data_IF_428165256112
#
_entry.id   IF_428165256112
#
_cell.length_a   1.000
_cell.length_b   1.000
_cell.length_c   1.000
_cell.angle_alpha   90.00
_cell.angle_beta   90.00
_cell.angle_gamma   90.00
#
_symmetry.space_group_name_H-M   'P 1'
#
loop_
_entity.id
_entity.type
_entity.pdbx_description
1 polymer ?
#
# COMPACT_ATOMS: atom_id res chain seq x y z
N UNK A 1 -3.31 5.05 28.12
CA UNK A 1 -2.06 4.81 27.01
C UNK A 1 -1.95 5.56 25.86
N UNK A 2 -1.14 6.13 25.23
CA UNK A 2 -0.49 6.81 23.88
C UNK A 2 -0.73 5.86 22.95
N UNK A 3 -1.95 5.81 21.56
CA UNK A 3 -1.38 5.13 20.34
C UNK A 3 -0.68 5.02 19.84
N UNK A 4 0.33 4.10 20.15
CA UNK A 4 1.53 4.24 18.94
C UNK A 4 0.74 4.23 17.68
N UNK A 5 0.88 4.81 16.11
CA UNK A 5 0.19 5.18 15.40
C UNK A 5 0.98 4.43 14.08
N UNK A 6 0.52 2.79 13.63
CA UNK A 6 0.98 2.20 12.54
C UNK A 6 -0.26 2.70 11.42
N UNK A 7 -0.11 3.18 10.89
CA UNK A 7 -1.10 3.44 9.80
C UNK A 7 -0.66 2.70 8.55
N UNK A 8 -0.78 0.82 8.76
CA UNK A 8 -0.40 0.34 7.53
C UNK A 8 -1.30 -0.11 6.43
N UNK A 9 -2.56 0.38 7.04
CA UNK A 9 -4.27 0.34 6.75
C UNK A 9 -4.82 1.40 7.20
N UNK A 10 -6.45 1.73 6.49
CA UNK A 10 -7.21 2.75 6.90
C UNK A 10 -7.92 2.07 7.90
N UNK A 11 -8.12 0.37 8.57
CA UNK A 11 -8.39 -0.31 9.48
C UNK A 11 -7.48 0.27 10.76
N UNK A 12 -6.12 0.54 11.07
CA UNK A 12 -5.81 0.90 12.10
C UNK A 12 -5.52 2.60 11.88
N UNK A 13 -5.84 3.24 11.40
CA UNK A 13 -6.20 4.58 11.00
C UNK A 13 -7.77 4.84 11.82
N UNK A 14 -8.58 4.12 11.42
CA UNK A 14 -9.87 4.28 11.76
C UNK A 14 -10.01 4.12 13.23
N UNK A 15 -9.52 3.01 13.87
CA UNK A 15 -9.27 2.62 15.29
C UNK A 15 -8.39 3.58 16.20
N UNK A 16 -7.27 4.02 15.79
CA UNK A 16 -6.49 4.26 16.55
C UNK A 16 -6.49 5.98 16.49
N UNK A 17 -7.40 6.72 15.72
CA UNK A 17 -8.18 8.12 15.53
C UNK A 17 -9.34 8.31 16.60
N UNK A 18 -10.31 7.19 16.42
CA UNK A 18 -11.30 6.83 17.36
C UNK A 18 -11.04 7.61 18.89
N UNK A 19 -12.35 7.96 19.57
CA UNK A 19 -12.02 8.28 20.58
C UNK A 19 -13.03 7.31 21.23
N UNK A 20 -13.66 6.36 20.58
CA UNK A 20 -13.96 5.08 21.32
C UNK A 20 -12.80 3.89 21.93
N UNK A 21 -13.30 3.29 22.93
CA UNK A 21 -12.33 2.52 23.50
C UNK A 21 -12.77 1.16 23.08
N UNK A 22 -11.64 0.03 23.13
CA UNK A 22 -11.94 -1.21 22.13
C UNK A 22 -12.83 -1.84 22.94
N UNK A 23 -13.31 -1.38 23.81
CA UNK A 23 -14.95 -2.31 24.19
C UNK A 23 -15.90 -1.68 23.55
N UNK A 24 -16.28 -0.20 23.85
CA UNK A 24 -16.76 0.17 22.80
C UNK A 24 -17.02 0.14 21.14
N UNK A 25 -15.65 -0.41 21.03
CA UNK A 25 -15.57 -1.01 19.23
C UNK A 25 -15.94 -2.22 19.26
N UNK A 26 -15.68 -3.06 20.32
CA UNK A 26 -16.01 -4.54 20.15
C UNK A 26 -17.56 -4.05 20.11
N UNK A 27 -18.11 -4.03 20.91
CA UNK A 27 -19.73 -3.70 20.55
C UNK A 27 -20.99 -3.58 19.78
N UNK A 28 -19.97 -2.57 18.94
CA UNK A 28 -20.78 -1.97 17.84
C UNK A 28 -19.68 -3.16 16.38
N UNK A 29 -19.08 -3.59 16.51
CA UNK A 29 -18.50 -4.89 15.81
C UNK A 29 -19.86 -5.95 15.87
N UNK A 30 -20.00 -6.17 17.11
CA UNK A 30 -21.16 -7.46 17.27
C UNK A 30 -22.45 -6.60 16.82
N UNK A 31 -22.98 -5.25 17.11
CA UNK A 31 -24.16 -5.14 16.66
C UNK A 31 -23.80 -5.38 15.05
N UNK A 32 -23.14 -4.18 14.51
CA UNK A 32 -22.88 -4.81 12.97
C UNK A 32 -22.50 -6.12 12.42
N UNK A 33 -22.35 -7.37 13.23
CA UNK A 33 -22.44 -8.49 12.70
C UNK A 33 -23.83 -9.17 12.96
N UNK A 34 -24.63 -8.56 13.91
CA UNK A 34 -26.12 -9.15 14.39
C UNK A 34 -27.06 -8.61 12.79
N UNK A 35 -26.42 -6.98 12.95
CA UNK A 35 -27.44 -6.70 11.97
C UNK A 35 -27.32 -7.09 10.06
N UNK A 36 -25.64 -7.37 10.40
CA UNK A 36 -25.74 -8.23 9.13
C UNK A 36 -26.01 -9.29 8.78
N UNK A 37 -26.17 -10.04 9.49
CA UNK A 37 -27.09 -11.42 9.98
C UNK A 37 -25.50 -12.45 9.44
N UNK A 38 -24.49 -11.98 9.99
CA UNK A 38 -22.97 -12.73 9.82
C UNK A 38 -23.07 -13.75 10.78
N UNK A 39 -22.48 -15.04 10.51
CA UNK A 39 -22.06 -16.19 11.53
C UNK A 39 -20.68 -15.80 11.97
N UNK A 40 -20.79 -15.31 13.50
CA UNK A 40 -19.14 -14.82 13.96
C UNK A 40 -19.65 -15.45 15.47
N UNK A 41 -18.92 -17.10 15.87
CA UNK A 41 -18.89 -17.76 17.10
C UNK A 41 -17.89 -16.67 18.05
N UNK A 42 -16.92 -16.01 17.31
CA UNK A 42 -16.13 -15.34 18.42
C UNK A 42 -16.84 -14.15 18.99
N UNK A 43 -17.68 -13.77 18.54
CA UNK A 43 -17.93 -12.32 18.47
C UNK A 43 -19.48 -12.38 19.23
N UNK A 44 -20.47 -13.45 18.55
CA UNK A 44 -22.03 -14.00 18.74
C UNK A 44 -21.97 -14.46 20.34
N UNK A 45 -20.87 -15.44 20.70
CA UNK A 45 -20.60 -16.45 21.79
C UNK A 45 -20.38 -15.95 23.22
N UNK A 46 -21.48 -16.00 24.47
CA UNK A 46 -20.87 -15.93 25.56
C UNK A 46 -19.85 -16.24 26.53
N UNK A 47 -19.34 -17.55 25.62
CA UNK A 47 -17.96 -18.52 26.14
C UNK A 47 -17.17 -17.22 25.90
N UNK A 48 -16.65 -16.12 24.99
CA UNK A 48 -15.44 -15.20 25.10
C UNK A 48 -15.78 -13.85 26.15
N UNK A 49 -14.81 -13.48 26.75
CA UNK A 49 -15.01 -12.30 27.85
C UNK A 49 -15.16 -11.28 26.67
N UNK A 50 -15.59 -9.75 27.22
CA UNK A 50 -15.30 -8.75 26.71
C UNK A 50 -13.65 -8.04 26.83
N UNK A 51 -12.86 -8.62 27.96
CA UNK A 51 -11.78 -8.74 27.83
C UNK A 51 -10.69 -8.93 26.18
N UNK A 52 -11.25 -10.40 25.95
CA UNK A 52 -10.53 -10.88 25.27
C UNK A 52 -10.77 -10.27 23.48
N UNK A 53 -12.21 -9.77 23.85
CA UNK A 53 -13.12 -9.01 22.26
C UNK A 53 -12.06 -7.92 22.23
N UNK A 54 -12.07 -6.97 23.21
CA UNK A 54 -11.14 -5.81 22.77
C UNK A 54 -9.78 -5.97 22.90
N UNK A 55 -9.20 -7.35 23.58
CA UNK A 55 -8.08 -7.20 23.41
C UNK A 55 -7.59 -7.69 21.29
N UNK A 56 -8.96 -8.37 20.67
CA UNK A 56 -8.58 -8.41 19.63
C UNK A 56 -8.69 -7.02 18.79
N UNK A 57 -9.69 -6.28 19.15
CA UNK A 57 -9.22 -4.72 18.39
C UNK A 57 -8.75 -4.11 18.75
N UNK A 58 -8.11 -4.16 19.88
CA UNK A 58 -6.28 -3.54 20.26
C UNK A 58 -5.37 -4.03 19.08
N UNK A 59 -4.93 -5.52 18.88
CA UNK A 59 -4.74 -6.07 17.89
C UNK A 59 -4.90 -5.92 16.48
N UNK A 60 -5.84 -5.63 16.12
CA UNK A 60 -6.39 -5.14 15.21
C UNK A 60 -5.69 -3.70 14.60
N UNK A 61 -5.59 -2.69 16.01
CA UNK A 61 -5.23 -1.86 15.70
C UNK A 61 -3.83 -1.27 15.36
N UNK A 62 -3.17 -2.28 15.90
CA UNK A 62 -1.74 -2.52 15.93
C UNK A 62 -1.23 -2.84 14.29
N UNK A 63 -2.44 -3.44 13.51
CA UNK A 63 -1.89 -4.12 11.88
C UNK A 63 -1.86 -5.50 11.97
N UNK A 64 -2.93 -6.35 13.22
CA UNK A 64 -3.05 -7.62 12.72
C UNK A 64 -4.72 -7.64 11.90
N UNK A 65 -3.82 -8.50 10.74
CA UNK A 65 -5.27 -8.70 9.36
C UNK A 65 -5.87 -9.08 10.08
N UNK A 66 -7.63 -8.41 10.00
CA UNK A 66 -9.42 -8.38 10.51
C UNK A 66 -9.21 -9.74 9.74
N UNK A 67 -10.45 -10.70 10.13
CA UNK A 67 -11.10 -11.61 9.80
C UNK A 67 -12.28 -11.06 8.61
N UNK A 68 -12.67 -12.05 7.57
CA UNK A 68 -13.66 -11.55 6.51
C UNK A 68 -15.04 -10.70 7.22
N UNK A 69 -15.38 -11.35 8.65
CA UNK A 69 -16.58 -10.90 9.56
C UNK A 69 -16.29 -9.24 10.01
N UNK A 70 -15.09 -8.98 10.25
CA UNK A 70 -14.83 -7.62 10.63
C UNK A 70 -14.22 -6.95 9.74
N UNK A 71 -13.97 -7.28 8.37
CA UNK A 71 -13.98 -6.45 7.91
C UNK A 71 -15.23 -5.63 7.36
N UNK A 72 -16.34 -6.69 7.37
CA UNK A 72 -17.48 -6.27 6.64
C UNK A 72 -18.20 -5.25 7.61
N UNK A 73 -18.16 -6.02 9.00
CA UNK A 73 -18.51 -5.14 9.75
C UNK A 73 -18.12 -3.75 10.16
N UNK A 74 -16.84 -3.99 10.43
CA UNK A 74 -16.44 -2.54 10.38
C UNK A 74 -16.44 -1.44 9.11
N UNK A 75 -16.90 -2.08 7.66
CA UNK A 75 -17.34 -1.37 6.54
C UNK A 75 -18.77 -0.65 6.87
N UNK A 76 -19.19 -1.75 7.45
CA UNK A 76 -20.83 -0.77 7.22
C UNK A 76 -20.70 -0.15 8.79
N UNK A 77 -20.22 0.00 9.83
CA UNK A 77 -20.03 1.04 11.05
C UNK A 77 -19.54 1.82 10.51
N UNK A 78 -18.41 2.10 9.46
CA UNK A 78 -17.63 3.51 9.23
C UNK A 78 -18.45 3.99 7.85
N UNK A 79 -19.24 3.00 6.98
CA UNK A 79 -19.44 3.82 5.36
C UNK A 79 -21.37 3.18 5.40
N UNK A 80 -21.87 2.42 6.57
CA UNK A 80 -23.29 2.10 6.05
C UNK A 80 -23.49 0.98 5.49
N UNK A 81 -22.40 0.53 4.86
CA UNK A 81 -22.41 -0.21 3.74
C UNK A 81 -21.49 -1.40 3.37
N UNK A 82 -21.31 -2.77 4.06
CA UNK A 82 -20.40 -3.77 3.85
C UNK A 82 -19.78 -3.98 2.57
N UNK A 83 -20.51 -3.70 1.48
CA UNK A 83 -19.22 -3.63 0.04
C UNK A 83 -18.43 -2.16 -0.03
N UNK A 84 -18.58 -1.41 1.10
CA UNK A 84 -17.40 -0.45 1.05
C UNK A 84 -16.37 -0.82 2.11
N UNK A 85 -15.74 -1.77 1.78
CA UNK A 85 -14.75 -2.89 2.69
C UNK A 85 -13.66 -1.79 1.77
N UNK A 86 -13.49 -1.68 0.86
CA UNK A 86 -11.89 -1.43 0.24
C UNK A 86 -11.73 -0.06 0.18
N UNK A 87 -12.63 0.84 0.53
CA UNK A 87 -12.61 1.89 1.45
C UNK A 87 -12.06 1.66 2.99
N UNK A 88 -11.46 0.68 3.61
CA UNK A 88 -11.01 0.43 4.88
C UNK A 88 -9.51 0.46 4.35
N UNK A 89 -9.06 -0.12 3.47
CA UNK A 89 -7.28 -0.32 2.76
C UNK A 89 -7.25 0.86 2.03
N UNK A 90 -8.01 1.96 1.49
CA UNK A 90 -7.42 2.81 0.97
C UNK A 90 -8.38 4.28 1.61
N UNK A 91 -8.70 4.67 2.14
CA UNK A 91 -9.67 5.46 2.61
C UNK A 91 -9.79 7.09 2.23
N UNK A 92 -8.74 7.81 2.18
CA UNK A 92 -7.79 9.38 1.66
C UNK A 92 -6.88 8.63 0.98
N UNK A 93 -6.40 10.05 0.10
CA UNK A 93 -5.64 10.30 -0.64
C UNK A 93 -4.30 9.76 0.19
N UNK A 94 -3.95 10.88 1.32
CA UNK A 94 -3.02 11.09 2.26
C UNK A 94 -2.46 9.45 3.11
N UNK A 95 -3.31 8.41 3.13
CA UNK A 95 -3.22 6.43 3.57
C UNK A 95 -2.93 6.27 2.56
N UNK A 96 -3.59 6.34 1.33
CA UNK A 96 -3.18 5.58 -0.03
C UNK A 96 -2.17 6.36 -0.59
N UNK A 97 -1.54 7.63 -0.54
CA UNK A 97 0.30 7.79 -0.65
C UNK A 97 1.01 6.65 0.03
N UNK A 98 1.36 6.85 1.98
CA UNK A 98 1.90 5.95 2.44
C UNK A 98 1.91 4.32 2.54
N UNK A 99 0.39 4.05 1.83
CA UNK A 99 0.56 2.57 1.44
C UNK A 99 1.02 2.40 0.28
N UNK A 100 1.23 3.15 -0.90
CA UNK A 100 1.82 3.03 -1.78
C UNK A 100 3.68 3.27 -1.97
N UNK A 101 4.11 4.31 -0.70
CA UNK A 101 5.51 4.39 -0.20
C UNK A 101 5.73 2.95 0.38
N UNK A 102 5.15 2.33 1.60
CA UNK A 102 5.51 1.21 2.40
C UNK A 102 5.80 0.13 0.87
N UNK A 103 4.96 0.20 -0.23
CA UNK A 103 5.25 -0.89 -0.73
C UNK A 103 5.75 -0.68 -1.91
N UNK A 104 6.51 0.55 -2.10
CA UNK A 104 7.68 0.78 -3.00
C UNK A 104 8.80 0.39 -2.56
N UNK A 105 9.16 0.87 -0.94
CA UNK A 105 10.50 0.83 -0.25
C UNK A 105 10.90 -0.86 -0.03
N UNK A 106 9.40 -1.27 0.91
CA UNK A 106 9.88 -2.61 0.44
C UNK A 106 10.08 -3.50 -0.46
N UNK A 107 10.11 -3.63 -1.71
CA UNK A 107 10.48 -3.64 -3.04
C UNK A 107 11.99 -3.06 -3.31
N UNK A 108 11.90 -1.85 -3.15
CA UNK A 108 13.59 -1.19 -3.49
C UNK A 108 14.15 -2.15 -2.40
N UNK A 109 14.37 -1.80 -1.02
CA UNK A 109 14.98 -2.60 -0.48
C UNK A 109 15.60 -3.83 -0.47
N UNK A 110 14.34 -4.86 -0.87
CA UNK A 110 14.87 -6.09 -1.46
C UNK A 110 15.58 -6.34 -2.89
N UNK A 111 15.66 -5.63 -3.84
CA UNK A 111 16.50 -5.17 -4.45
C UNK A 111 17.98 -4.91 -4.08
N UNK A 112 17.95 -3.87 -3.34
CA UNK A 112 18.79 -3.33 -2.74
C UNK A 112 19.75 -4.48 -2.11
N UNK A 113 19.17 -4.85 -1.27
CA UNK A 113 20.03 -6.31 -0.20
C UNK A 113 20.67 -7.37 -1.12
N UNK A 114 20.02 -7.47 -2.58
CA UNK A 114 21.23 -7.92 -3.66
C UNK A 114 22.16 -6.92 -4.47
N UNK A 115 22.77 -5.90 -4.27
CA UNK A 115 23.29 -4.65 -4.56
C UNK A 115 24.80 -4.83 -5.94
N UNK A 116 25.07 -6.29 -5.51
CA UNK A 116 26.09 -6.41 -6.96
C UNK A 116 25.66 -7.11 -8.23
N UNK A 117 24.39 -7.38 -7.97
CA UNK A 117 23.59 -8.32 -9.02
C UNK A 117 22.97 -7.37 -10.00
N UNK A 118 22.19 -6.12 -8.68
CA UNK A 118 21.83 -5.09 -9.39
C UNK A 118 23.11 -3.91 -10.05
N UNK A 119 23.65 -3.59 -9.55
CA UNK A 119 24.76 -2.88 -10.20
C UNK A 119 25.49 -3.76 -10.87
N UNK A 120 25.78 -4.40 -11.30
CA UNK A 120 25.91 -5.36 -12.56
C UNK A 120 24.98 -5.18 -13.77
N UNK A 121 23.47 -5.12 -13.43
CA UNK A 121 22.42 -5.42 -14.35
C UNK A 121 22.31 -3.73 -14.37
N UNK A 122 22.51 -2.74 -13.97
CA UNK A 122 22.19 -1.32 -14.15
C UNK A 122 23.51 -0.89 -14.81
N UNK A 123 24.16 -1.40 -14.92
CA UNK A 123 25.57 -0.84 -16.14
C UNK A 123 25.68 -1.07 -17.34
N UNK A 124 24.78 -2.64 -17.44
CA UNK A 124 24.51 -2.93 -18.77
C UNK A 124 23.42 -2.33 -19.42
N UNK A 125 22.53 -1.95 -18.57
CA UNK A 125 21.01 -1.48 -19.38
C UNK A 125 21.51 -0.01 -19.69
N UNK A 126 22.56 0.57 -20.11
CA UNK A 126 23.08 1.85 -20.63
C UNK A 126 22.39 2.05 -21.84
N UNK A 127 21.22 2.86 -22.40
CA UNK A 127 21.33 4.25 -23.38
C UNK A 127 19.80 3.59 -24.42
N UNK A 128 19.46 1.83 -24.50
CA UNK A 128 18.32 2.20 -25.17
C UNK A 128 17.36 0.96 -24.64
N UNK A 129 17.68 0.43 -23.83
CA UNK A 129 16.43 -0.81 -23.12
C UNK A 129 15.67 -0.21 -22.59
N UNK A 130 15.94 0.65 -21.56
CA UNK A 130 14.90 1.43 -20.95
C UNK A 130 13.62 2.60 -20.99
N UNK A 131 14.51 3.08 -22.37
CA UNK A 131 13.38 4.07 -23.33
C UNK A 131 12.62 3.50 -24.41
N UNK A 132 12.71 1.64 -24.76
CA UNK A 132 12.00 1.48 -25.70
C UNK A 132 11.12 1.40 -24.92
N UNK A 133 9.75 1.89 -25.56
CA UNK A 133 8.31 2.61 -24.86
C UNK A 133 8.13 0.84 -24.01
N UNK A 134 7.91 0.15 -23.54
CA UNK A 134 7.84 -0.59 -22.69
C UNK A 134 6.16 -0.72 -23.18
N UNK A 135 5.85 -1.82 -24.03
CA UNK A 135 4.82 -2.31 -24.84
C UNK A 135 3.93 -1.83 -23.76
N UNK A 136 2.85 -1.23 -23.96
CA UNK A 136 1.84 -1.27 -23.01
C UNK A 136 1.03 -2.39 -22.93
N UNK A 137 1.67 -3.78 -23.71
CA UNK A 137 1.29 -5.61 -23.71
C UNK A 137 2.02 -6.13 -23.00
N UNK A 138 3.00 -5.48 -22.85
CA UNK A 138 4.25 -6.15 -22.07
C UNK A 138 3.86 -6.66 -20.71
N UNK A 139 3.03 -5.95 -20.03
CA UNK A 139 2.03 -6.03 -18.53
C UNK A 139 1.04 -6.55 -18.83
N UNK A 140 0.46 -7.14 -20.09
CA UNK A 140 -0.57 -7.99 -20.48
C UNK A 140 -0.13 -9.59 -20.27
N UNK A 141 1.15 -9.66 -20.23
CA UNK A 141 2.14 -11.00 -20.61
C UNK A 141 1.99 -11.67 -19.03
N UNK A 142 1.36 -12.60 -18.91
CA UNK A 142 1.87 -13.00 -16.94
C UNK A 142 3.04 -13.29 -16.79
N UNK A 143 3.85 -13.08 -17.28
CA UNK A 143 5.41 -13.67 -17.11
C UNK A 143 6.38 -12.61 -16.26
N UNK A 144 6.03 -11.04 -16.10
CA UNK A 144 7.14 -10.31 -15.72
C UNK A 144 7.12 -10.09 -14.53
N UNK A 145 8.25 -10.48 -13.66
CA UNK A 145 8.50 -10.67 -12.50
C UNK A 145 8.39 -9.09 -11.43
N UNK A 146 7.57 -9.33 -9.94
CA UNK A 146 7.81 -8.17 -9.66
C UNK A 146 9.46 -7.54 -9.40
N UNK A 147 10.42 -8.52 -9.20
CA UNK A 147 11.27 -8.29 -9.17
C UNK A 147 11.80 -7.11 -10.29
N UNK A 148 11.86 -8.18 -11.67
CA UNK A 148 12.27 -7.47 -12.68
C UNK A 148 11.58 -5.75 -12.84
N UNK A 149 9.88 -5.75 -12.80
CA UNK A 149 9.62 -4.30 -12.77
C UNK A 149 10.22 -3.44 -11.59
N UNK A 150 10.47 -4.01 -10.36
CA UNK A 150 11.38 -3.32 -9.37
C UNK A 150 13.07 -2.54 -10.08
N UNK A 151 13.23 -3.52 -10.62
CA UNK A 151 14.67 -3.02 -11.87
C UNK A 151 14.26 -1.99 -12.40
N UNK A 152 13.47 -2.13 -13.53
CA UNK A 152 13.14 -1.09 -14.41
C UNK A 152 12.36 -0.20 -13.73
N UNK A 153 11.82 0.42 -12.70
CA UNK A 153 11.69 1.38 -12.05
C UNK A 153 13.05 2.45 -11.54
N UNK A 154 13.92 1.31 -10.77
CA UNK A 154 15.04 1.95 -10.07
C UNK A 154 15.87 2.57 -11.28
N UNK A 155 16.09 1.30 -12.58
CA UNK A 155 16.63 2.46 -13.80
C UNK A 155 16.29 3.53 -14.07
N UNK A 156 14.99 3.86 -14.40
CA UNK A 156 14.32 4.90 -14.50
C UNK A 156 14.71 6.00 -13.56
N UNK A 157 14.64 5.83 -12.32
CA UNK A 157 15.22 6.55 -11.38
C UNK A 157 16.75 7.44 -11.71
N UNK A 158 17.14 6.18 -11.39
CA UNK A 158 18.89 6.78 -11.64
C UNK A 158 19.21 7.15 -12.86
N UNK A 159 18.21 7.26 -13.79
CA UNK A 159 18.59 8.17 -15.17
C UNK A 159 18.08 9.39 -14.85
N UNK A 160 16.90 9.41 -14.35
CA UNK A 160 16.08 11.14 -13.86
C UNK A 160 17.36 11.66 -12.78
N UNK A 161 17.82 10.97 -11.98
CA UNK A 161 19.13 11.55 -11.07
C UNK A 161 20.23 11.76 -11.60
N UNK A 162 20.61 11.16 -12.82
CA UNK A 162 21.59 11.54 -13.53
C UNK A 162 21.10 12.83 -14.20
N UNK A 163 20.23 12.65 -14.88
CA UNK A 163 19.35 13.97 -15.29
C UNK A 163 19.02 15.72 -14.53
N UNK A 164 19.07 15.32 -13.21
CA UNK A 164 18.62 16.19 -12.37
C UNK A 164 20.28 16.41 -11.92
N UNK A 165 21.18 15.91 -12.04
CA UNK A 165 22.92 16.52 -11.54
C UNK A 165 23.31 17.08 -13.09
N UNK A 166 22.78 16.61 -13.66
CA UNK A 166 23.46 17.34 -15.01
C UNK A 166 22.68 18.41 -15.50
N UNK A 167 21.96 18.95 -14.87
CA UNK A 167 21.29 20.48 -14.99
C UNK A 167 21.39 21.36 -14.02
N UNK A 168 22.20 20.88 -12.67
CA UNK A 168 23.21 21.49 -11.64
C UNK A 168 21.95 21.30 -10.31
N UNK A 169 21.27 20.54 -10.07
CA UNK A 169 20.69 20.55 -9.56
C UNK A 169 21.56 19.60 -8.39
N UNK A 170 21.17 19.88 -7.08
CA UNK A 170 22.41 19.55 -6.22
C UNK A 170 20.63 18.24 -5.36
N UNK A 171 21.31 17.00 -5.69
CA UNK A 171 20.60 15.83 -5.32
C UNK A 171 21.77 15.25 -4.21
N UNK A 172 21.07 15.60 -2.64
CA UNK A 172 21.91 15.14 -1.54
C UNK A 172 21.57 13.98 -1.05
N UNK A 173 21.41 13.06 -2.51
CA UNK A 173 21.04 11.63 -1.43
C UNK A 173 22.63 10.52 -2.27
N UNK A 174 22.71 10.15 -0.78
CA UNK A 174 23.75 8.64 -1.33
C UNK A 174 23.60 7.76 -2.30
N UNK A 175 22.46 7.21 -2.09
CA UNK A 175 21.93 5.98 -2.99
C UNK A 175 20.45 5.89 -3.58
N UNK A 176 20.23 5.17 -4.21
CA UNK A 176 19.29 4.89 -5.08
C UNK A 176 17.85 4.71 -4.32
N UNK A 177 17.63 3.94 -2.79
CA UNK A 177 16.99 3.75 -2.10
C UNK A 177 16.71 4.96 -1.38
N UNK A 178 17.48 5.89 -0.57
CA UNK A 178 17.64 7.04 -0.51
C UNK A 178 16.65 8.13 -1.43
N UNK A 179 16.99 7.95 -2.83
CA UNK A 179 16.62 8.93 -3.96
C UNK A 179 15.26 8.70 -4.06
N UNK A 180 14.82 6.76 -4.12
CA UNK A 180 13.06 6.64 -4.33
C UNK A 180 12.15 7.11 -3.52
N UNK A 181 12.77 6.75 -1.60
CA UNK A 181 12.43 7.18 -0.65
C UNK A 181 12.14 8.76 -0.64
N UNK A 182 12.74 9.47 -0.91
CA UNK A 182 12.77 10.82 -1.32
C UNK A 182 11.52 11.40 -2.39
N UNK A 183 12.23 11.10 -3.54
CA UNK A 183 10.82 11.15 -4.81
C UNK A 183 9.86 10.75 -4.32
N UNK A 184 9.24 9.58 -3.74
CA UNK A 184 7.76 9.43 -3.27
C UNK A 184 7.18 10.26 -2.23
N UNK A 185 8.31 10.99 -0.92
CA UNK A 185 7.81 11.32 -0.12
C UNK A 185 7.39 13.06 -0.77
N UNK A 186 7.68 13.28 -1.76
CA UNK A 186 7.85 14.73 -2.53
C UNK A 186 6.38 14.84 -3.50
N UNK A 187 5.92 13.54 -4.16
CA UNK A 187 4.79 13.81 -4.54
C UNK A 187 3.42 14.13 -3.80
N UNK A 188 2.56 15.35 -3.98
CA UNK A 188 2.13 15.72 -3.71
C UNK A 188 0.96 14.95 -2.99
N UNK A 189 0.15 15.11 -1.74
CA UNK A 189 -0.91 13.92 -2.25
C UNK A 189 -2.19 14.41 -2.49
N UNK A 190 -2.64 15.41 -3.25
CA UNK A 190 -3.33 15.33 -4.20
C UNK A 190 -2.76 15.30 -5.83
N UNK A 191 -1.68 14.91 -5.60
CA UNK A 191 -1.43 14.40 -7.37
C UNK A 191 -1.83 13.47 -7.86
N UNK A 192 -2.36 13.73 -9.36
CA UNK A 192 -2.62 12.81 -10.52
C UNK A 192 -2.49 11.41 -10.29
N UNK A 193 -1.50 10.84 -9.92
CA UNK A 193 -1.21 9.68 -9.52
C UNK A 193 -1.76 8.66 -8.42
N UNK A 194 -2.38 9.88 -7.49
CA UNK A 194 -2.59 9.08 -6.08
C UNK A 194 -4.09 9.14 -6.27
N UNK A 195 -4.74 10.07 -6.74
CA UNK A 195 -6.32 10.52 -6.98
C UNK A 195 -6.76 9.05 -8.05
N UNK A 196 -5.76 8.73 -9.10
CA UNK A 196 -6.08 7.97 -10.09
C UNK A 196 -5.95 6.18 -9.55
N UNK A 197 -4.89 5.93 -8.53
CA UNK A 197 -4.35 4.97 -8.45
C UNK A 197 -5.52 4.24 -7.11
N UNK A 198 -6.16 5.52 -6.20
CA UNK A 198 -6.68 4.91 -5.31
C UNK A 198 -7.99 4.01 -5.86
N UNK A 199 -8.66 4.41 -6.54
CA UNK A 199 -9.92 3.47 -7.45
C UNK A 199 -9.44 2.28 -7.68
N UNK A 200 -8.75 2.67 -8.25
CA UNK A 200 -7.92 0.99 -9.19
C UNK A 200 -7.55 -0.39 -8.10
N UNK A 201 -6.33 0.33 -7.38
CA UNK A 201 -6.43 0.22 -5.68
C UNK A 201 -7.41 -0.82 -5.32
N UNK A 202 -8.35 -0.02 -4.76
CA UNK A 202 -9.62 -0.46 -4.38
C UNK A 202 -10.12 -1.07 -5.23
N UNK A 203 -10.41 -1.43 -6.59
CA UNK A 203 -11.27 -2.18 -7.49
C UNK A 203 -10.07 -3.83 -7.31
N UNK A 204 -9.15 -3.31 -7.19
CA UNK A 204 -7.83 -4.62 -7.12
C UNK A 204 -8.02 -5.61 -6.09
N UNK A 205 -8.77 -5.06 -4.62
CA UNK A 205 -8.26 -5.72 -3.22
C UNK A 205 -9.66 -6.95 -3.39
N UNK A 206 -8.90 -8.06 -3.06
CA UNK A 206 -10.01 -9.43 -2.68
C UNK A 206 -10.08 -9.84 -0.63
N UNK A 207 -11.25 -9.79 -0.50
CA UNK A 207 -11.23 -9.52 1.08
C UNK A 207 -10.84 -11.32 1.46
N UNK A 208 -10.10 -11.71 0.99
CA UNK A 208 -9.53 -12.92 1.73
C UNK A 208 -8.11 -12.83 1.68
N UNK A 209 -7.53 -11.89 0.68
CA UNK A 209 -5.81 -12.11 0.62
C UNK A 209 -5.48 -10.54 1.00
N UNK A 210 -4.15 -10.52 1.65
CA UNK A 210 -3.35 -9.61 1.62
C UNK A 210 -3.24 -8.51 0.67
N UNK A 211 -2.08 -7.42 0.63
CA UNK A 211 -2.08 -6.27 -0.25
C UNK A 211 -0.88 -7.36 -0.96
N UNK A 212 -1.37 -8.13 -1.98
CA UNK A 212 -0.68 -9.14 -3.07
C UNK A 212 0.56 -8.19 -3.98
N UNK A 213 1.14 -9.16 -4.45
CA UNK A 213 1.95 -8.66 -6.05
C UNK A 213 1.59 -8.49 -6.79
N UNK A 214 0.17 -8.36 -7.08
CA UNK A 214 -0.82 -7.88 -7.98
C UNK A 214 -0.81 -5.99 -7.80
N UNK A 215 -1.09 -5.87 -6.92
CA UNK A 215 -0.97 -4.38 -6.22
C UNK A 215 0.30 -3.79 -6.52
N UNK A 216 1.08 -4.27 -6.12
CA UNK A 216 2.60 -3.67 -6.22
C UNK A 216 2.74 -3.79 -7.40
N UNK A 217 2.53 -4.26 -8.51
CA UNK A 217 2.40 -4.37 -9.98
C UNK A 217 1.89 -3.10 -10.61
N UNK A 218 0.53 -3.04 -10.15
CA UNK A 218 0.01 -1.75 -10.36
C UNK A 218 0.67 -0.55 -10.25
N UNK A 219 1.20 0.14 -8.86
CA UNK A 219 1.81 0.86 -8.05
C UNK A 219 3.21 0.95 -9.16
N UNK A 220 3.83 -0.11 -8.96
CA UNK A 220 4.91 0.17 -10.21
C UNK A 220 4.93 0.47 -11.52
N UNK A 221 3.98 0.23 -11.88
CA UNK A 221 3.63 0.45 -13.27
C UNK A 221 2.86 1.48 -13.48
N UNK A 222 1.92 2.42 -12.51
CA UNK A 222 1.97 3.78 -13.03
C UNK A 222 3.12 4.51 -12.40
N UNK A 223 3.75 4.41 -11.78
CA UNK A 223 5.11 5.14 -11.60
C UNK A 223 6.33 5.06 -12.22
N UNK A 224 5.89 3.86 -13.47
CA UNK A 224 7.06 3.93 -14.52
C UNK A 224 6.28 4.67 -15.28
N UNK A 225 4.86 4.71 -15.69
CA UNK A 225 4.74 6.07 -16.78
C UNK A 225 4.76 7.18 -16.60
N UNK A 226 4.58 7.72 -15.27
CA UNK A 226 5.19 8.85 -14.79
C UNK A 226 6.42 9.29 -14.86
N UNK A 227 7.40 7.96 -14.58
CA UNK A 227 8.89 8.84 -15.02
C UNK A 227 9.26 8.52 -16.62
N UNK A 228 8.47 7.65 -17.24
CA UNK A 228 8.76 7.94 -19.32
C UNK A 228 7.96 9.35 -19.47
N UNK A 229 6.41 9.51 -19.23
CA UNK A 229 5.96 10.55 -19.42
C UNK A 229 6.75 12.16 -19.01
N UNK A 230 7.97 12.29 -18.66
CA UNK A 230 8.45 13.14 -18.36
C UNK A 230 9.92 14.05 -18.69
N UNK A 231 9.79 12.75 -19.83
CA UNK A 231 11.27 12.80 -20.47
C UNK A 231 10.93 13.79 -21.95
#
# INVERSE_FOLDING_TARGET
MKKAINYTNGITYFLTRSQKSYSSWTDDIQDAISDLKLSDNFYTSNDFDLNEKAKRIYLLSKGIIPTIIETKALAYILFENEKSWPKLYYPNLMVTKKSIAISINSCVLSIWKGEKDFNTWLSKQTSRSLNATLPQNLFNNHHISLRDITKIYLGLLDRRRQEDIYLGFQVSDTNLVTYSDNFISQIPENAPIIYKLMPVLRASLEINRGIKKEQKLIIFQQLISVLQNKC
#
